data_IF_843919177822
#
_entry.id   IF_843919177822
#
_cell.length_a   1.000
_cell.length_b   1.000
_cell.length_c   1.000
_cell.angle_alpha   90.00
_cell.angle_beta   90.00
_cell.angle_gamma   90.00
#
_symmetry.space_group_name_H-M   'P 1'
#
loop_
_entity.id
_entity.type
_entity.pdbx_description
1 polymer ?
#
# COMPACT_ATOMS: atom_id res chain seq x y z
N UNK A 1 4.40 16.86 -11.16
CA UNK A 1 4.45 16.37 -9.96
C UNK A 1 4.36 14.67 -9.61
N UNK A 2 5.00 14.32 -8.23
CA UNK A 2 4.52 13.22 -8.29
C UNK A 2 3.43 13.14 -7.07
N UNK A 3 2.37 12.09 -7.42
CA UNK A 3 1.19 12.04 -6.11
C UNK A 3 2.11 11.09 -5.29
N UNK A 4 1.07 11.35 -4.64
CA UNK A 4 1.61 10.28 -3.01
C UNK A 4 -0.37 9.46 -3.20
N UNK A 5 -0.15 8.01 -3.12
CA UNK A 5 -0.86 7.35 -2.76
C UNK A 5 -0.93 6.31 -1.79
N UNK A 6 -2.04 5.69 -0.83
CA UNK A 6 -1.89 4.32 -0.01
C UNK A 6 -3.02 3.40 -0.24
N UNK A 7 -2.82 3.03 0.38
CA UNK A 7 -3.84 1.61 0.19
C UNK A 7 -3.93 0.93 1.98
N UNK A 8 -5.07 1.05 2.49
CA UNK A 8 -5.22 0.07 3.51
C UNK A 8 -5.45 -1.05 3.81
N UNK A 9 -5.00 -1.78 4.84
CA UNK A 9 -6.01 -3.33 4.82
C UNK A 9 -7.05 -3.07 6.30
N UNK A 10 -7.69 -2.92 5.89
CA UNK A 10 -8.82 -3.03 7.22
C UNK A 10 -9.68 -4.35 6.77
N UNK A 11 -10.32 -4.85 8.35
CA UNK A 11 -11.36 -5.74 8.62
C UNK A 11 -12.14 -5.47 9.66
N UNK A 12 -13.33 -5.38 8.96
CA UNK A 12 -14.45 -4.08 10.21
C UNK A 12 -13.88 -2.94 10.53
N UNK A 13 -13.91 -2.61 11.58
CA UNK A 13 -13.09 -1.25 12.19
C UNK A 13 -11.74 -1.51 12.55
N UNK A 14 -11.43 -2.40 12.49
CA UNK A 14 -9.86 -2.71 12.78
C UNK A 14 -8.98 -2.64 11.38
N UNK A 15 -7.84 -1.36 11.87
CA UNK A 15 -6.92 -1.19 10.23
C UNK A 15 -5.38 -2.17 10.42
N UNK A 16 -4.81 -2.62 10.04
CA UNK A 16 -3.58 -3.82 10.22
C UNK A 16 -2.55 -3.16 9.48
N UNK A 17 -2.98 -2.31 8.73
CA UNK A 17 -1.71 -1.70 8.54
C UNK A 17 -2.07 -0.49 6.95
N UNK A 18 -1.47 -0.15 6.39
CA UNK A 18 -1.22 1.35 5.59
C UNK A 18 0.38 0.45 4.35
N UNK A 19 0.43 0.63 3.15
CA UNK A 19 1.39 1.13 2.37
C UNK A 19 1.56 2.09 1.69
N UNK A 20 2.53 3.26 1.79
CA UNK A 20 2.06 4.25 0.98
C UNK A 20 3.36 4.05 -0.44
N UNK A 21 2.83 4.76 -1.49
CA UNK A 21 2.87 4.64 -2.76
C UNK A 21 3.32 6.12 -3.36
N UNK A 22 4.32 6.42 -4.22
CA UNK A 22 4.56 7.61 -4.89
C UNK A 22 4.26 6.97 -6.44
N UNK A 23 3.52 8.43 -6.77
CA UNK A 23 2.73 8.13 -8.04
C UNK A 23 3.71 8.47 -9.10
N UNK A 24 3.93 8.26 -10.28
CA UNK A 24 4.09 8.55 -11.14
C UNK A 24 3.20 9.12 -12.63
N UNK A 25 2.65 10.38 -12.53
CA UNK A 25 1.58 10.54 -13.95
C UNK A 25 2.27 10.60 -15.12
N UNK A 26 3.37 10.37 -15.20
CA UNK A 26 4.09 10.43 -16.67
C UNK A 26 3.94 9.07 -16.67
N UNK A 27 4.84 8.35 -16.28
CA UNK A 27 4.88 6.57 -16.44
C UNK A 27 3.58 6.16 -15.97
N UNK A 28 2.67 6.30 -15.18
CA UNK A 28 1.43 5.84 -14.58
C UNK A 28 2.04 4.15 -13.89
N UNK A 29 3.13 4.93 -13.23
CA UNK A 29 3.83 3.94 -12.38
C UNK A 29 3.62 4.26 -10.34
N UNK A 30 3.28 3.17 -9.40
CA UNK A 30 3.34 3.32 -8.09
C UNK A 30 4.94 2.80 -7.61
N UNK A 31 5.59 3.69 -7.36
CA UNK A 31 6.60 2.76 -6.08
C UNK A 31 6.33 2.73 -4.57
N UNK A 32 6.59 1.88 -4.20
CA UNK A 32 6.01 1.43 -2.66
C UNK A 32 7.41 2.17 -2.01
N UNK A 33 6.81 2.60 -0.99
CA UNK A 33 7.89 4.20 -0.18
C UNK A 33 7.89 3.53 1.33
N UNK A 34 6.85 3.07 1.60
CA UNK A 34 6.78 2.54 3.03
C UNK A 34 5.31 1.74 3.05
N UNK A 35 5.76 0.54 4.31
CA UNK A 35 4.57 -0.39 4.59
C UNK A 35 4.63 -0.26 5.78
N UNK A 36 3.60 0.31 6.48
CA UNK A 36 3.45 0.43 8.02
C UNK A 36 2.09 -0.63 8.72
N UNK A 37 2.69 -1.66 9.94
CA UNK A 37 1.61 -2.32 10.37
C UNK A 37 1.49 -2.22 11.75
N UNK A 38 0.50 -2.55 12.12
CA UNK A 38 0.03 -2.09 13.69
C UNK A 38 0.68 -3.20 13.83
N UNK A 39 1.14 -2.69 15.46
CA UNK A 39 2.21 -3.78 16.41
C UNK A 39 1.73 -5.06 16.70
N UNK A 40 0.42 -4.70 16.90
CA UNK A 40 -0.40 -6.09 17.76
C UNK A 40 -0.35 -7.10 16.07
N UNK A 41 -0.57 -6.86 14.85
CA UNK A 41 -0.94 -7.45 14.06
C UNK A 41 0.27 -7.83 12.98
N UNK A 42 1.43 -7.48 13.11
CA UNK A 42 2.69 -8.07 12.62
C UNK A 42 2.81 -9.79 12.81
N UNK A 43 3.65 -9.93 11.85
CA UNK A 43 3.89 -11.27 11.85
C UNK A 43 2.71 -12.16 11.35
N UNK A 44 1.36 -11.83 10.53
CA UNK A 44 0.48 -12.26 10.43
C UNK A 44 0.11 -12.07 8.77
N UNK A 45 1.04 -11.97 8.54
CA UNK A 45 0.45 -11.83 6.75
C UNK A 45 0.42 -10.61 6.27
N UNK A 46 0.05 -9.56 7.25
CA UNK A 46 -0.86 -8.29 6.58
C UNK A 46 0.33 -7.54 5.75
N UNK A 47 1.52 -7.52 6.09
CA UNK A 47 2.45 -6.56 4.74
C UNK A 47 2.33 -7.29 3.70
N UNK A 48 2.56 -8.78 3.74
CA UNK A 48 2.73 -9.59 2.36
C UNK A 48 1.25 -9.09 1.63
N UNK A 49 0.15 -9.10 2.16
CA UNK A 49 -1.21 -8.32 1.46
C UNK A 49 -1.25 -7.05 1.00
N UNK A 50 -0.70 -5.88 1.93
CA UNK A 50 -0.46 -4.86 1.63
C UNK A 50 0.45 -4.87 0.24
N UNK A 51 1.60 -5.07 0.30
CA UNK A 51 2.64 -5.88 -1.12
C UNK A 51 2.24 -6.06 -1.93
N UNK A 52 1.56 -7.05 -1.82
CA UNK A 52 0.62 -7.77 -2.85
C UNK A 52 -0.62 -6.84 -3.61
N UNK A 53 -1.35 -6.24 -2.68
CA UNK A 53 -1.90 -5.15 -3.49
C UNK A 53 -1.26 -3.73 -3.88
N UNK A 54 -0.24 -3.04 -3.27
CA UNK A 54 0.16 -2.49 -4.25
C UNK A 54 0.79 -2.76 -5.43
N UNK A 55 1.24 -4.43 -5.36
CA UNK A 55 1.87 -4.65 -7.00
C UNK A 55 0.78 -4.88 -7.83
N UNK A 56 -0.50 -5.38 -7.46
CA UNK A 56 -1.58 -5.34 -8.25
C UNK A 56 -1.84 -4.04 -8.88
N UNK A 57 -2.07 -2.70 -7.80
CA UNK A 57 -2.85 -1.47 -8.06
C UNK A 57 -1.68 -0.88 -8.68
N UNK A 58 -0.40 -0.64 -8.41
CA UNK A 58 0.77 0.23 -8.82
C UNK A 58 1.10 0.12 -10.68
N UNK A 59 0.90 -0.66 -11.40
CA UNK A 59 1.05 -0.39 -13.00
C UNK A 59 -0.15 -0.03 -13.12
N UNK A 60 -0.49 1.03 -13.90
CA UNK A 60 -1.37 1.70 -14.52
C UNK A 60 -2.23 2.04 -13.74
N UNK A 61 -2.09 2.94 -12.46
CA UNK A 61 -3.03 3.62 -11.69
C UNK A 61 -3.62 4.71 -12.65
N UNK A 62 -4.72 4.65 -12.15
CA UNK A 62 -5.70 5.47 -13.19
C UNK A 62 -6.26 6.58 -11.71
#
# INVERSE_FOLDING_TARGET
MAGIGSIQLRLGHTTFGEVELSLCSIDRRAILVHVDIEEKHRRRGAGSVLVAAAAARGPRYQ
#
